data_IF_549378354423
#
_entry.id   IF_549378354423
#
_cell.length_a   1.000
_cell.length_b   1.000
_cell.length_c   1.000
_cell.angle_alpha   90.00
_cell.angle_beta   90.00
_cell.angle_gamma   90.00
#
_symmetry.space_group_name_H-M   'P 1'
#
loop_
_entity.id
_entity.type
_entity.pdbx_description
1 polymer ?
#
# COMPACT_ATOMS: atom_id res chain seq x y z
N UNK A 1 -42.18 -59.33 15.57
CA UNK A 1 -42.67 -58.94 14.26
C UNK A 1 -42.04 -57.91 13.75
N UNK A 2 -41.00 -58.25 12.85
CA UNK A 2 -39.90 -57.04 11.91
C UNK A 2 -40.56 -56.71 11.24
N UNK A 3 -40.41 -55.20 11.81
CA UNK A 3 -40.87 -53.84 11.15
C UNK A 3 -39.91 -53.65 10.67
N UNK A 4 -39.74 -53.90 9.12
CA UNK A 4 -38.58 -53.46 7.87
C UNK A 4 -39.46 -51.91 7.95
N UNK A 5 -38.53 -51.29 9.10
CA UNK A 5 -37.79 -50.17 8.83
C UNK A 5 -37.37 -49.80 7.36
N UNK A 6 -38.40 -49.06 6.38
CA UNK A 6 -37.69 -48.28 4.77
C UNK A 6 -36.44 -47.56 5.26
N UNK A 7 -35.64 -47.88 4.49
CA UNK A 7 -34.19 -47.34 4.60
C UNK A 7 -34.38 -45.50 4.22
N UNK A 8 -35.35 -45.08 3.60
CA UNK A 8 -35.20 -44.30 2.11
C UNK A 8 -36.96 -43.22 2.32
N UNK A 9 -36.96 -42.56 3.29
CA UNK A 9 -38.45 -41.75 3.10
C UNK A 9 -38.33 -40.82 1.81
N UNK A 10 -39.52 -40.55 1.21
CA UNK A 10 -39.83 -39.58 0.39
C UNK A 10 -39.36 -38.19 1.49
N UNK A 11 -38.94 -37.32 0.63
CA UNK A 11 -38.81 -35.80 0.73
C UNK A 11 -38.63 -35.48 -0.94
N UNK A 12 -39.72 -34.24 -0.78
CA UNK A 12 -38.94 -33.08 -1.80
C UNK A 12 -37.65 -32.79 -1.88
N UNK A 13 -37.37 -33.02 -3.28
CA UNK A 13 -35.68 -32.63 -2.79
C UNK A 13 -35.97 -30.84 -2.88
N UNK A 14 -34.75 -30.25 -2.43
CA UNK A 14 -34.73 -28.84 -2.70
C UNK A 14 -34.08 -28.52 -3.31
N UNK A 15 -34.64 -27.46 -4.27
CA UNK A 15 -34.00 -26.97 -6.01
C UNK A 15 -33.82 -27.99 -7.01
N UNK A 16 -35.20 -29.11 -6.72
CA UNK A 16 -34.75 -30.01 -8.08
C UNK A 16 -36.39 -30.93 -7.79
N UNK A 17 -36.78 -31.65 -8.89
CA UNK A 17 -37.63 -32.50 -8.87
C UNK A 17 -37.25 -34.06 -9.75
N UNK A 18 -37.76 -35.27 -9.39
CA UNK A 18 -37.80 -36.49 -9.94
C UNK A 18 -38.38 -36.87 -11.22
N UNK A 19 -37.62 -37.19 -12.03
CA UNK A 19 -38.34 -37.36 -13.09
C UNK A 19 -39.96 -38.80 -13.25
N UNK A 20 -40.90 -38.07 -13.55
CA UNK A 20 -42.21 -38.63 -13.36
C UNK A 20 -42.46 -38.88 -11.90
N UNK A 21 -42.15 -37.72 -11.16
CA UNK A 21 -42.49 -37.70 -9.87
C UNK A 21 -43.78 -38.35 -9.50
N UNK A 22 -45.18 -37.72 -10.52
CA UNK A 22 -46.59 -37.68 -9.81
C UNK A 22 -46.69 -39.91 -10.12
N UNK A 23 -46.40 -39.98 -11.28
CA UNK A 23 -46.41 -41.58 -11.25
C UNK A 23 -45.31 -42.77 -9.57
N UNK A 24 -44.38 -41.89 -9.15
CA UNK A 24 -43.41 -42.66 -8.20
C UNK A 24 -43.72 -41.94 -7.00
N UNK A 25 -44.49 -40.67 -6.82
CA UNK A 25 -44.93 -40.37 -4.85
C UNK A 25 -45.46 -41.06 -4.36
N UNK A 26 -46.80 -42.59 -4.91
CA UNK A 26 -47.01 -43.11 -3.68
C UNK A 26 -46.17 -44.58 -3.45
N UNK A 27 -45.43 -44.65 -4.52
CA UNK A 27 -44.43 -45.54 -3.98
C UNK A 27 -42.98 -45.38 -3.81
N UNK A 28 -42.11 -43.97 -3.42
CA UNK A 28 -41.30 -43.10 -3.29
C UNK A 28 -40.31 -43.53 -2.16
N UNK A 29 -41.21 -44.44 -0.95
CA UNK A 29 -40.34 -44.65 -0.07
C UNK A 29 -39.83 -46.11 -0.58
N UNK A 30 -38.10 -45.88 -0.86
CA UNK A 30 -37.76 -47.05 -1.58
C UNK A 30 -37.36 -48.22 -0.77
N UNK A 31 -36.92 -49.01 -1.21
CA UNK A 31 -36.15 -50.25 -0.86
C UNK A 31 -34.62 -50.29 -0.96
N UNK A 32 -33.64 -50.41 0.11
CA UNK A 32 -32.06 -50.46 -0.37
C UNK A 32 -32.10 -50.79 -1.86
N UNK A 33 -31.18 -50.58 -2.31
CA UNK A 33 -30.99 -50.52 -4.36
C UNK A 33 -32.16 -50.23 -4.82
N UNK A 34 -32.72 -48.93 -4.85
CA UNK A 34 -34.06 -48.27 -5.63
C UNK A 34 -33.49 -47.68 -6.28
N UNK A 35 -32.99 -46.63 -7.61
CA UNK A 35 -32.77 -45.90 -8.11
C UNK A 35 -33.84 -44.94 -8.52
N UNK A 36 -33.68 -43.25 -8.62
CA UNK A 36 -34.51 -42.43 -9.60
C UNK A 36 -33.48 -41.83 -10.06
N UNK A 37 -34.15 -40.82 -11.36
CA UNK A 37 -33.90 -39.76 -12.30
C UNK A 37 -34.60 -38.51 -11.80
N UNK A 38 -33.95 -37.53 -11.15
CA UNK A 38 -34.28 -36.51 -10.42
C UNK A 38 -33.15 -35.45 -11.71
N UNK A 39 -33.74 -34.04 -11.61
CA UNK A 39 -33.24 -32.98 -12.14
C UNK A 39 -33.03 -31.66 -11.31
N UNK A 40 -32.32 -30.92 -11.22
CA UNK A 40 -31.90 -30.25 -10.59
C UNK A 40 -32.55 -28.43 -11.31
N UNK A 41 -33.24 -27.74 -10.42
CA UNK A 41 -33.92 -26.77 -11.05
C UNK A 41 -32.89 -25.41 -11.89
N UNK A 42 -33.60 -24.43 -11.81
CA UNK A 42 -32.41 -23.58 -12.77
C UNK A 42 -31.63 -22.91 -12.00
N UNK A 43 -30.28 -22.54 -12.51
CA UNK A 43 -29.34 -22.59 -11.72
C UNK A 43 -28.64 -23.40 -10.78
N UNK A 44 -29.15 -24.45 -10.62
CA UNK A 44 -28.38 -25.69 -9.45
C UNK A 44 -28.17 -26.81 -10.57
N UNK A 45 -27.09 -27.57 -10.29
CA UNK A 45 -26.56 -28.84 -10.69
C UNK A 45 -26.89 -30.08 -9.82
N UNK A 46 -26.38 -30.79 -10.70
CA UNK A 46 -26.22 -32.32 -10.31
C UNK A 46 -25.29 -32.68 -9.42
N UNK A 47 -25.43 -33.56 -7.92
CA UNK A 47 -23.87 -33.86 -7.33
C UNK A 47 -22.47 -33.90 -8.61
N UNK A 48 -23.09 -34.75 -9.60
CA UNK A 48 -21.71 -35.66 -10.48
C UNK A 48 -21.71 -34.01 -11.99
N UNK A 49 -22.22 -33.07 -11.72
CA UNK A 49 -22.18 -32.13 -12.70
C UNK A 49 -22.95 -31.83 -14.60
N UNK A 50 -23.99 -32.56 -14.07
CA UNK A 50 -24.82 -33.34 -15.14
C UNK A 50 -25.84 -32.58 -14.98
N UNK A 51 -27.15 -32.50 -16.16
CA UNK A 51 -28.53 -32.03 -16.69
C UNK A 51 -28.98 -32.96 -15.65
N UNK A 52 -28.96 -34.22 -15.39
CA UNK A 52 -29.81 -35.25 -14.79
C UNK A 52 -29.18 -36.23 -14.09
N UNK A 53 -29.32 -36.99 -12.95
CA UNK A 53 -28.67 -37.88 -12.33
C UNK A 53 -29.52 -38.99 -11.70
N UNK A 54 -28.88 -40.05 -10.75
CA UNK A 54 -29.38 -40.93 -10.08
C UNK A 54 -29.11 -40.83 -8.55
N UNK A 55 -30.57 -40.49 -7.71
CA UNK A 55 -30.66 -40.60 -6.76
C UNK A 55 -30.47 -42.77 -5.62
N UNK A 56 -30.01 -42.83 -5.26
CA UNK A 56 -29.74 -44.13 -4.80
C UNK A 56 -30.44 -44.22 -3.87
N UNK A 57 -31.13 -45.01 -3.12
CA UNK A 57 -31.45 -45.61 -1.53
C UNK A 57 -30.42 -46.61 -1.19
N UNK A 58 -29.85 -45.91 -0.24
CA UNK A 58 -28.97 -47.49 0.38
C UNK A 58 -29.41 -47.47 1.93
N UNK A 59 -28.91 -48.06 2.44
CA UNK A 59 -28.76 -48.65 4.25
C UNK A 59 -28.80 -47.68 4.81
N UNK A 60 -28.00 -46.68 4.55
CA UNK A 60 -28.10 -45.04 5.39
C UNK A 60 -28.27 -43.96 4.81
N UNK A 61 -29.38 -44.43 3.58
CA UNK A 61 -30.47 -43.80 3.15
C UNK A 61 -29.96 -43.11 1.68
N UNK A 62 -30.38 -41.93 1.11
CA UNK A 62 -30.50 -41.63 0.09
C UNK A 62 -29.19 -40.60 -0.24
N UNK A 63 -28.31 -41.16 -1.25
CA UNK A 63 -26.95 -41.02 -1.93
C UNK A 63 -27.50 -40.44 -2.81
N UNK A 64 -26.87 -39.11 -3.80
CA UNK A 64 -26.35 -38.43 -2.70
C UNK A 64 -27.24 -37.38 -1.63
N UNK A 65 -26.87 -37.04 -0.93
CA UNK A 65 -27.40 -36.72 0.52
C UNK A 65 -28.13 -35.30 0.83
N UNK A 66 -27.08 -34.52 -0.78
CA UNK A 66 -27.46 -33.60 -1.32
C UNK A 66 -27.27 -33.59 -2.67
N UNK A 67 -28.82 -33.42 -3.48
CA UNK A 67 -28.97 -33.63 -4.96
C UNK A 67 -28.48 -32.84 -5.59
N UNK A 68 -28.88 -31.30 -5.17
CA UNK A 68 -28.70 -29.87 -6.05
C UNK A 68 -28.00 -29.47 -5.22
N UNK A 69 -26.45 -28.51 -5.76
CA UNK A 69 -25.90 -27.78 -5.26
C UNK A 69 -26.12 -26.02 -6.38
N UNK A 70 -25.97 -25.45 -5.81
CA UNK A 70 -25.91 -23.97 -6.49
C UNK A 70 -24.71 -24.18 -7.18
N UNK A 71 -25.58 -23.79 -8.43
CA UNK A 71 -24.43 -23.40 -9.69
C UNK A 71 -24.62 -21.68 -10.44
N UNK A 72 -23.15 -21.19 -10.34
CA UNK A 72 -23.01 -20.24 -10.77
C UNK A 72 -22.33 -19.97 -12.35
N UNK A 73 -23.15 -19.56 -12.45
CA UNK A 73 -22.77 -19.31 -14.49
C UNK A 73 -21.82 -18.38 -14.48
N UNK A 74 -20.67 -17.78 -14.70
CA UNK A 74 -19.56 -16.43 -15.08
C UNK A 74 -19.55 -16.50 -15.64
N UNK A 75 -19.88 -15.31 -17.14
CA UNK A 75 -20.12 -14.90 -18.48
C UNK A 75 -19.84 -13.58 -18.84
N UNK A 76 -20.10 -12.75 -17.23
CA UNK A 76 -19.99 -11.03 -17.64
C UNK A 76 -19.57 -10.85 -16.12
N UNK A 77 -18.48 -9.39 -16.32
CA UNK A 77 -18.28 -8.43 -15.24
C UNK A 77 -18.48 -6.99 -15.68
N UNK A 78 -19.09 -6.42 -15.37
CA UNK A 78 -19.81 -4.75 -15.04
C UNK A 78 -18.50 -4.60 -14.93
N UNK A 79 -17.84 -3.33 -15.97
CA UNK A 79 -16.14 -2.44 -15.58
C UNK A 79 -15.26 -3.71 -15.03
N UNK A 80 -15.28 -4.62 -15.71
CA UNK A 80 -13.86 -5.15 -15.83
C UNK A 80 -13.83 -6.02 -16.74
N UNK A 81 -12.86 -7.56 -16.86
CA UNK A 81 -12.51 -8.28 -17.99
C UNK A 81 -13.66 -9.40 -17.60
N UNK A 82 -14.32 -9.74 -19.02
CA UNK A 82 -14.99 -10.63 -18.73
C UNK A 82 -14.38 -11.91 -19.60
N UNK A 83 -14.97 -13.32 -18.81
CA UNK A 83 -14.23 -14.63 -19.58
C UNK A 83 -15.25 -14.63 -21.15
N UNK A 84 -13.94 -15.28 -22.38
CA UNK A 84 -14.09 -15.62 -23.34
C UNK A 84 -15.59 -16.66 -23.81
N UNK A 85 -15.62 -17.53 -22.76
CA UNK A 85 -16.80 -18.05 -22.97
C UNK A 85 -17.54 -18.31 -21.72
N UNK A 86 -18.47 -18.36 -21.23
CA UNK A 86 -19.73 -18.71 -20.41
C UNK A 86 -19.10 -20.07 -19.33
N UNK A 87 -18.57 -20.09 -18.37
CA UNK A 87 -18.30 -21.42 -17.18
C UNK A 87 -19.28 -21.23 -16.60
N UNK A 88 -19.51 -22.39 -15.50
CA UNK A 88 -20.15 -22.80 -14.63
C UNK A 88 -19.03 -23.36 -13.15
N UNK A 89 -19.85 -22.79 -12.19
CA UNK A 89 -19.18 -22.71 -11.08
C UNK A 89 -19.77 -23.65 -9.50
N UNK A 90 -19.78 -24.42 -8.60
CA UNK A 90 -20.42 -25.03 -8.27
C UNK A 90 -20.52 -24.32 -6.87
N UNK A 91 -21.01 -24.74 -6.05
CA UNK A 91 -21.10 -23.83 -4.83
C UNK A 91 -19.56 -23.82 -4.00
N UNK A 92 -19.70 -22.95 -2.89
CA UNK A 92 -18.46 -22.92 -2.68
C UNK A 92 -17.07 -22.68 -3.50
N UNK A 93 -17.41 -22.34 -4.30
CA UNK A 93 -16.18 -22.32 -5.54
C UNK A 93 -16.09 -21.11 -5.44
N UNK A 94 -14.58 -20.18 -5.66
CA UNK A 94 -14.15 -18.55 -5.72
C UNK A 94 -13.42 -18.55 -6.84
N UNK A 95 -13.72 -17.35 -7.10
CA UNK A 95 -13.12 -17.26 -8.91
C UNK A 95 -11.99 -15.58 -8.28
N UNK A 96 -10.84 -15.38 -9.11
CA UNK A 96 -10.11 -14.05 -9.06
C UNK A 96 -11.16 -13.52 -10.23
N UNK A 97 -12.07 -12.38 -9.71
CA UNK A 97 -12.21 -11.05 -11.02
C UNK A 97 -10.77 -10.16 -11.24
N UNK A 98 -10.64 -9.75 -12.71
CA UNK A 98 -9.54 -8.69 -12.80
C UNK A 98 -10.54 -7.29 -13.31
N UNK A 99 -10.87 -6.34 -12.66
CA UNK A 99 -11.50 -4.98 -12.62
C UNK A 99 -10.61 -3.55 -13.95
N UNK A 100 -11.25 -3.35 -14.63
CA UNK A 100 -10.47 -2.03 -15.05
C UNK A 100 -9.79 -1.04 -14.13
N UNK A 101 -8.85 -0.33 -14.59
CA UNK A 101 -8.13 0.62 -13.79
C UNK A 101 -9.03 1.65 -13.45
N UNK A 102 -8.98 1.60 -12.34
CA UNK A 102 -9.98 2.80 -11.39
C UNK A 102 -11.48 2.20 -10.69
N UNK A 103 -11.21 0.63 -11.11
CA UNK A 103 -12.32 -0.18 -10.21
C UNK A 103 -11.80 -0.73 -9.49
N UNK A 104 -12.64 -1.45 -8.10
CA UNK A 104 -12.40 -2.59 -7.46
C UNK A 104 -13.86 -3.58 -7.56
N UNK A 105 -13.75 -4.07 -6.72
CA UNK A 105 -14.50 -5.29 -5.96
C UNK A 105 -14.93 -4.35 -4.63
N UNK A 106 -16.18 -4.84 -3.95
CA UNK A 106 -16.31 -4.10 -2.60
C UNK A 106 -15.26 -4.81 -1.84
N UNK A 107 -14.99 -3.66 -0.79
CA UNK A 107 -14.13 -4.07 0.12
C UNK A 107 -12.88 -4.21 -0.27
N UNK A 108 -11.87 -3.60 -1.59
CA UNK A 108 -10.77 -3.68 -2.58
C UNK A 108 -10.42 -5.70 -2.51
N UNK A 109 -11.22 -6.81 -2.46
CA UNK A 109 -11.13 -7.91 -2.64
C UNK A 109 -10.94 -8.00 -4.34
N UNK A 110 -10.62 -9.22 -4.66
CA UNK A 110 -10.48 -9.59 -6.01
C UNK A 110 -10.91 -10.97 -6.21
N UNK A 111 -11.84 -11.53 -5.87
CA UNK A 111 -12.29 -12.78 -5.76
C UNK A 111 -13.74 -12.56 -5.23
N UNK A 112 -14.62 -13.65 -6.06
CA UNK A 112 -16.18 -13.92 -5.47
C UNK A 112 -16.79 -14.99 -5.33
N UNK A 113 -17.25 -15.49 -4.97
CA UNK A 113 -17.13 -16.71 -4.29
C UNK A 113 -19.34 -17.41 -4.87
N UNK A 114 -19.48 -18.64 -5.42
CA UNK A 114 -20.68 -18.82 -5.72
C UNK A 114 -21.29 -19.27 -4.31
N UNK A 115 -21.91 -18.77 -3.62
CA UNK A 115 -23.02 -19.06 -2.86
C UNK A 115 -24.20 -19.70 -2.65
N UNK A 116 -24.78 -19.97 -1.71
CA UNK A 116 -26.24 -20.44 -2.07
C UNK A 116 -26.91 -19.46 -3.03
N UNK A 117 -26.91 -18.26 -2.52
CA UNK A 117 -27.42 -17.19 -3.00
C UNK A 117 -27.07 -16.70 -4.68
N UNK A 118 -25.85 -16.72 -4.93
CA UNK A 118 -25.13 -16.97 -6.06
C UNK A 118 -23.91 -16.43 -5.77
N UNK A 119 -22.91 -15.74 -7.16
CA UNK A 119 -22.20 -14.80 -7.08
C UNK A 119 -22.39 -13.78 -5.77
N UNK A 120 -21.38 -13.88 -4.35
CA UNK A 120 -21.14 -12.81 -3.53
C UNK A 120 -19.65 -12.75 -3.77
N UNK A 121 -19.14 -11.53 -3.50
CA UNK A 121 -20.34 -10.33 -3.81
C UNK A 121 -20.41 -11.04 -5.23
N UNK A 122 -21.60 -9.99 -6.17
CA UNK A 122 -21.87 -10.01 -7.50
C UNK A 122 -20.45 -9.60 -8.30
N UNK A 123 -20.53 -10.16 -9.32
CA UNK A 123 -19.63 -9.80 -10.61
C UNK A 123 -19.22 -8.36 -11.32
N UNK A 124 -19.40 -7.37 -10.28
CA UNK A 124 -19.30 -6.17 -10.57
C UNK A 124 -18.27 -4.79 -9.94
N UNK A 125 -17.62 -4.55 -10.49
CA UNK A 125 -16.55 -3.80 -10.44
C UNK A 125 -17.01 -2.46 -10.09
N UNK A 126 -16.67 -1.93 -8.68
CA UNK A 126 -17.38 -0.29 -8.16
C UNK A 126 -16.31 0.18 -8.66
N UNK A 127 -16.11 1.73 -8.80
CA UNK A 127 -15.17 2.83 -8.80
C UNK A 127 -14.72 3.26 -7.74
N UNK A 128 -13.30 3.21 -7.73
CA UNK A 128 -12.73 3.28 -6.35
C UNK A 128 -12.60 4.70 -6.07
N UNK A 129 -13.25 5.22 -5.07
CA UNK A 129 -13.64 6.24 -4.45
C UNK A 129 -12.10 6.58 -4.03
N UNK A 130 -11.56 7.12 -4.77
CA UNK A 130 -9.82 7.35 -4.36
C UNK A 130 -10.47 9.26 -3.45
N UNK A 131 -10.97 9.54 -3.53
CA UNK A 131 -11.33 10.94 -2.92
C UNK A 131 -12.45 10.59 -1.61
N UNK A 132 -11.61 11.38 -0.53
CA UNK A 132 -11.52 11.69 0.67
C UNK A 132 -12.76 12.57 1.19
N UNK A 133 -13.81 12.12 1.84
CA UNK A 133 -14.67 13.42 2.12
C UNK A 133 -14.44 13.80 3.55
N UNK A 134 -15.10 14.94 4.18
CA UNK A 134 -15.01 15.41 5.15
C UNK A 134 -13.31 15.25 6.14
N UNK A 135 -12.32 16.34 6.10
CA UNK A 135 -11.38 15.88 6.96
C UNK A 135 -11.72 15.69 7.96
N UNK A 136 -10.74 14.92 9.29
CA UNK A 136 -11.06 14.72 10.15
C UNK A 136 -11.16 16.28 10.91
N UNK A 137 -11.84 15.75 12.42
CA UNK A 137 -12.20 16.99 13.33
C UNK A 137 -10.98 16.43 14.44
N UNK A 138 -10.19 17.56 14.29
CA UNK A 138 -9.35 17.80 15.43
C UNK A 138 -9.85 18.88 16.43
N UNK A 139 -10.06 18.56 17.88
CA UNK A 139 -10.23 19.35 18.92
C UNK A 139 -9.31 20.18 18.99
N UNK A 140 -10.06 21.55 19.45
CA UNK A 140 -9.33 23.10 19.40
C UNK A 140 -8.59 23.51 18.66
N UNK A 141 -8.80 22.53 17.20
CA UNK A 141 -8.32 22.88 16.14
C UNK A 141 -9.41 23.88 15.30
N UNK A 142 -8.71 24.43 13.79
CA UNK A 142 -9.27 25.44 13.04
C UNK A 142 -8.65 24.81 11.59
N UNK A 143 -9.33 24.14 11.08
CA UNK A 143 -9.29 23.75 9.06
C UNK A 143 -8.75 25.14 8.82
N UNK A 144 -7.55 25.39 7.97
CA UNK A 144 -7.41 26.79 7.21
C UNK A 144 -7.09 26.36 5.98
N UNK A 145 -7.33 25.21 5.20
CA UNK A 145 -7.26 25.00 3.84
C UNK A 145 -8.68 25.32 3.38
N UNK A 146 -9.19 25.47 2.23
CA UNK A 146 -10.35 25.73 1.62
C UNK A 146 -10.77 24.23 1.77
N UNK A 147 -12.46 24.30 2.31
CA UNK A 147 -13.14 23.24 1.94
C UNK A 147 -13.31 22.72 0.40
N UNK A 148 -13.43 21.37 0.64
CA UNK A 148 -13.60 20.82 -0.76
C UNK A 148 -14.95 19.98 -0.46
N UNK A 149 -15.83 19.88 -1.15
CA UNK A 149 -17.12 18.61 -0.98
C UNK A 149 -15.98 17.36 -1.64
N UNK A 150 -15.36 17.20 -2.09
CA UNK A 150 -14.47 15.77 -2.20
C UNK A 150 -12.75 16.09 -2.66
N UNK A 151 -12.16 15.44 -1.83
CA UNK A 151 -10.37 15.73 -1.55
C UNK A 151 -9.95 14.40 -2.69
N UNK A 152 -9.45 14.71 -3.48
CA UNK A 152 -8.54 13.59 -4.27
C UNK A 152 -7.72 13.14 -4.07
N UNK A 153 -7.07 11.79 -4.02
CA UNK A 153 -5.80 10.94 -3.32
C UNK A 153 -4.47 11.89 -3.95
N UNK A 154 -3.81 12.24 -2.37
CA UNK A 154 -2.77 13.28 -2.41
C UNK A 154 -2.69 14.35 -2.08
N UNK A 155 -4.26 15.28 -2.08
CA UNK A 155 -4.90 16.51 -1.50
C UNK A 155 -4.67 16.63 0.25
N UNK A 156 -3.83 17.60 0.60
CA UNK A 156 -3.78 18.19 2.20
C UNK A 156 -4.37 19.22 2.80
N UNK A 157 -4.65 18.61 3.96
CA UNK A 157 -5.38 19.45 4.19
C UNK A 157 -4.77 19.86 5.99
N UNK A 158 -4.48 21.20 5.99
CA UNK A 158 -3.83 22.10 7.41
C UNK A 158 -4.45 22.69 8.17
N UNK A 159 -4.34 21.77 9.84
CA UNK A 159 -4.65 22.35 10.91
C UNK A 159 -4.03 23.41 11.95
N UNK A 160 -4.52 24.68 12.39
CA UNK A 160 -3.85 25.53 13.47
C UNK A 160 -4.90 25.03 14.60
N UNK A 161 -4.06 24.81 15.54
CA UNK A 161 -4.57 25.08 16.94
C UNK A 161 -4.86 26.32 17.83
N UNK A 162 -5.91 25.88 18.44
CA UNK A 162 -6.61 27.54 18.91
C UNK A 162 -5.37 27.57 19.76
N UNK A 163 -5.11 28.85 19.94
CA UNK A 163 -4.17 29.47 20.92
C UNK A 163 -5.24 29.40 22.71
N UNK A 164 -3.85 28.97 23.61
CA UNK A 164 -2.74 29.16 23.47
C UNK A 164 -2.02 27.58 23.41
N UNK A 165 -2.67 26.50 22.66
CA UNK A 165 -2.76 25.24 22.60
C UNK A 165 -1.02 25.15 21.24
N UNK A 166 -0.77 24.12 21.50
CA UNK A 166 0.39 23.42 20.40
C UNK A 166 -0.10 22.61 19.90
N UNK A 167 0.01 22.04 18.71
CA UNK A 167 0.17 21.34 17.13
C UNK A 167 0.93 20.18 17.70
N UNK A 168 0.81 18.93 17.92
CA UNK A 168 1.65 17.69 17.67
C UNK A 168 1.53 16.89 16.98
N UNK A 169 2.31 16.36 16.08
CA UNK A 169 2.09 15.52 14.78
C UNK A 169 2.43 16.36 13.26
N UNK A 170 1.81 15.72 12.63
CA UNK A 170 1.93 16.51 11.16
C UNK A 170 0.99 17.51 11.15
N UNK A 171 1.54 18.45 11.19
CA UNK A 171 0.15 19.79 10.82
C UNK A 171 -0.93 19.65 9.48
N UNK A 172 -0.49 18.85 8.70
CA UNK A 172 -1.57 18.33 7.43
C UNK A 172 -1.96 16.77 7.57
N UNK A 173 -3.34 16.31 7.55
CA UNK A 173 -3.78 15.17 6.61
C UNK A 173 -3.47 15.21 5.23
N UNK A 174 -3.11 13.86 4.39
CA UNK A 174 -3.30 13.46 3.26
C UNK A 174 -4.19 13.07 2.89
N UNK A 175 -4.59 12.84 1.80
CA UNK A 175 -5.77 11.63 1.56
C UNK A 175 -5.28 10.82 0.95
N UNK A 176 -5.36 9.66 1.03
CA UNK A 176 -4.69 8.19 0.46
C UNK A 176 -5.79 7.35 0.47
N UNK A 177 -5.96 7.44 -1.59
CA UNK A 177 -6.92 6.40 -1.74
C UNK A 177 -7.97 6.54 -1.07
N UNK A 178 -9.34 7.46 -0.99
CA UNK A 178 -10.09 7.95 -0.05
C UNK A 178 -10.25 7.62 1.54
N UNK A 179 -8.79 7.95 2.24
CA UNK A 179 -8.83 7.27 3.63
C UNK A 179 -8.05 8.53 4.16
N UNK A 180 -8.21 9.29 5.28
CA UNK A 180 -7.51 10.46 5.25
C UNK A 180 -6.12 9.68 6.33
N UNK A 181 -4.53 10.71 6.56
CA UNK A 181 -3.50 10.16 7.23
C UNK A 181 -4.10 10.58 8.82
N UNK A 182 -3.03 9.86 9.81
CA UNK A 182 -3.04 9.95 11.19
C UNK A 182 -2.78 12.23 11.43
N UNK A 183 -4.56 12.22 11.89
CA UNK A 183 -4.71 13.64 12.20
C UNK A 183 -3.97 14.42 13.74
N UNK A 184 -4.00 15.49 13.63
CA UNK A 184 -2.85 16.28 14.82
C UNK A 184 -3.57 16.33 15.91
N UNK A 185 -2.84 16.34 16.63
CA UNK A 185 -3.50 17.08 17.94
C UNK A 185 -3.43 18.40 18.51
N UNK A 186 -4.05 19.16 19.28
CA UNK A 186 -3.93 20.03 19.85
C UNK A 186 -3.72 19.58 21.75
N UNK A 187 -2.43 20.07 21.99
CA UNK A 187 -2.55 20.23 23.54
C UNK A 187 -1.67 21.34 24.46
N UNK A 188 -1.47 21.23 25.59
CA UNK A 188 -1.25 22.61 26.32
C UNK A 188 0.62 22.25 26.31
N UNK A 189 1.13 23.35 25.74
CA UNK A 189 2.47 23.58 25.62
C UNK A 189 3.59 23.77 27.16
N UNK A 190 3.38 22.44 27.53
CA UNK A 190 4.22 22.23 29.10
C UNK A 190 5.67 21.77 28.88
N UNK A 191 6.49 22.01 27.88
CA UNK A 191 7.82 21.50 27.98
C UNK A 191 8.90 22.72 27.72
N UNK A 192 9.52 22.62 28.82
CA UNK A 192 11.23 23.32 28.23
C UNK A 192 12.08 22.20 27.69
N UNK A 193 13.04 23.02 26.75
CA UNK A 193 14.13 21.82 26.41
C UNK A 193 14.88 21.62 27.29
N UNK A 194 15.90 20.90 27.13
CA UNK A 194 17.00 20.34 27.50
C UNK A 194 18.35 21.27 26.74
N UNK A 195 19.30 21.03 27.21
CA UNK A 195 20.24 21.45 25.66
C UNK A 195 20.59 20.94 24.50
N UNK A 196 20.47 21.97 23.55
CA UNK A 196 20.62 21.09 22.63
C UNK A 196 20.95 20.26 21.68
N UNK A 197 20.59 19.09 21.01
CA UNK A 197 21.55 17.50 20.46
C UNK A 197 22.71 18.16 20.07
N UNK A 198 23.98 17.17 20.40
CA UNK A 198 25.14 17.80 19.58
C UNK A 198 25.18 17.25 18.05
N UNK A 199 25.88 17.78 17.29
CA UNK A 199 25.53 17.42 15.82
C UNK A 199 27.22 17.08 15.58
N UNK A 200 27.75 16.04 14.20
CA UNK A 200 29.36 15.57 13.81
C UNK A 200 29.74 17.29 13.28
N UNK A 201 31.09 17.56 13.42
CA UNK A 201 31.81 18.05 12.86
C UNK A 201 31.10 20.21 12.78
N UNK A 202 30.14 19.87 13.54
CA UNK A 202 29.61 21.31 14.19
C UNK A 202 29.15 21.95 15.73
N UNK A 203 28.88 22.82 16.04
CA UNK A 203 28.12 23.23 17.28
C UNK A 203 27.40 24.06 17.40
N UNK A 204 26.78 24.70 18.38
CA UNK A 204 25.96 25.94 18.48
C UNK A 204 26.72 27.03 18.76
N UNK A 205 26.26 28.37 17.88
CA UNK A 205 27.03 29.59 17.89
C UNK A 205 27.15 30.11 19.49
N UNK A 206 26.07 29.94 20.37
CA UNK A 206 25.68 30.15 21.21
C UNK A 206 26.15 29.16 22.86
N UNK A 207 26.69 29.77 23.98
CA UNK A 207 26.75 28.93 25.18
C UNK A 207 25.66 27.74 25.54
N UNK A 208 25.59 26.71 25.46
CA UNK A 208 24.34 25.77 25.64
C UNK A 208 24.08 26.20 27.37
N UNK A 209 22.92 26.28 27.48
CA UNK A 209 22.07 26.21 29.04
C UNK A 209 21.12 24.74 28.92
N UNK A 210 21.45 24.93 30.34
CA UNK A 210 21.09 23.63 30.83
C UNK A 210 19.00 23.57 30.74
N UNK A 211 18.89 24.54 30.53
CA UNK A 211 17.01 24.48 30.29
C UNK A 211 16.99 26.00 29.11
N UNK A 212 16.16 25.51 28.16
CA UNK A 212 15.27 26.26 27.15
C UNK A 212 14.05 26.37 27.45
N UNK A 213 13.36 28.36 27.26
CA UNK A 213 11.99 28.11 27.78
C UNK A 213 11.49 27.77 25.72
N UNK A 214 10.34 27.75 25.70
CA UNK A 214 9.55 27.38 24.62
C UNK A 214 9.61 28.19 23.50
N UNK A 215 9.83 28.02 22.63
CA UNK A 215 10.17 28.92 21.26
C UNK A 215 11.61 29.37 21.33
N UNK A 216 12.05 28.92 22.55
CA UNK A 216 13.69 29.44 21.49
C UNK A 216 13.98 28.80 21.20
N UNK A 217 15.11 29.52 20.09
CA UNK A 217 15.85 29.16 19.10
C UNK A 217 17.63 29.19 18.97
N UNK A 218 17.75 28.30 18.86
CA UNK A 218 19.42 28.07 18.46
C UNK A 218 19.80 27.66 17.00
N UNK A 219 21.11 28.50 16.67
CA UNK A 219 21.79 28.26 15.83
C UNK A 219 22.75 27.35 15.73
N UNK A 220 22.91 26.50 14.31
CA UNK A 220 23.92 26.18 14.27
C UNK A 220 24.94 26.36 13.65
N UNK A 221 26.19 26.27 13.27
CA UNK A 221 27.35 26.24 12.71
C UNK A 221 28.21 25.02 12.33
N UNK A 222 28.36 24.67 11.43
CA UNK A 222 29.61 23.68 10.83
C UNK A 222 31.05 24.25 11.25
N UNK A 223 31.24 23.22 11.18
CA UNK A 223 33.00 23.71 11.21
C UNK A 223 33.92 24.18 9.73
N UNK A 224 35.27 24.53 9.58
CA UNK A 224 35.45 24.98 8.61
C UNK A 224 35.09 24.17 7.10
N UNK A 225 35.05 24.35 5.90
CA UNK A 225 35.22 23.17 5.03
C UNK A 225 34.05 22.14 5.27
N UNK A 226 33.06 22.31 6.26
CA UNK A 226 31.92 21.32 6.20
C UNK A 226 30.72 22.28 5.44
N UNK A 227 30.21 21.59 5.11
CA UNK A 227 28.83 22.14 4.17
C UNK A 227 27.25 22.08 5.17
N UNK A 228 26.79 23.04 5.63
CA UNK A 228 25.33 22.67 6.16
C UNK A 228 24.61 22.55 5.39
N UNK A 229 23.61 21.15 5.88
CA UNK A 229 22.68 21.25 5.30
C UNK A 229 21.43 20.77 6.10
N UNK A 230 20.23 21.03 5.85
CA UNK A 230 19.25 21.38 6.58
C UNK A 230 18.69 23.10 7.08
N UNK A 231 18.27 23.06 8.02
CA UNK A 231 18.03 24.44 9.05
C UNK A 231 18.84 24.59 10.03
N UNK A 232 19.32 25.95 9.58
CA UNK A 232 20.58 26.61 10.19
C UNK A 232 20.07 26.93 11.96
N UNK A 233 18.85 27.17 12.09
CA UNK A 233 18.27 27.29 13.25
C UNK A 233 17.22 26.16 13.88
N UNK A 234 17.43 25.74 14.95
CA UNK A 234 16.46 24.99 15.54
C UNK A 234 14.96 25.83 16.76
N UNK A 235 14.31 24.91 16.80
CA UNK A 235 13.44 25.71 17.96
C UNK A 235 13.00 24.25 18.83
N UNK A 236 12.61 25.07 19.91
CA UNK A 236 11.98 24.20 21.23
C UNK A 236 10.79 24.70 20.99
N UNK A 237 10.50 23.43 20.70
CA UNK A 237 8.68 23.15 21.44
C UNK A 237 9.05 21.58 21.93
N UNK A 238 7.86 21.98 22.70
CA UNK A 238 7.58 21.10 23.60
C UNK A 238 7.79 20.02 24.38
N UNK A 239 9.07 20.81 25.00
CA UNK A 239 10.38 19.69 25.44
C UNK A 239 11.34 19.71 24.42
N UNK A 240 10.98 19.11 23.07
CA UNK A 240 11.63 18.80 22.16
C UNK A 240 12.33 19.76 21.42
N UNK A 241 13.71 19.67 21.14
CA UNK A 241 14.42 20.38 19.67
C UNK A 241 13.47 19.86 18.32
N UNK A 242 13.60 20.68 17.12
CA UNK A 242 13.29 20.60 16.12
C UNK A 242 14.55 19.85 15.40
N UNK A 243 14.20 18.95 14.43
CA UNK A 243 15.27 18.53 13.82
C UNK A 243 17.09 19.18 13.58
N UNK A 244 17.58 18.70 14.01
CA UNK A 244 19.18 19.86 14.13
C UNK A 244 19.59 19.55 12.35
N UNK A 245 20.30 20.18 11.86
CA UNK A 245 21.04 20.43 10.80
C UNK A 245 22.63 19.43 10.43
N UNK A 246 22.50 18.69 9.62
CA UNK A 246 23.94 18.05 9.37
C UNK A 246 25.05 18.81 8.92
N UNK A 247 26.19 18.46 9.19
CA UNK A 247 27.12 19.18 8.81
C UNK A 247 28.10 18.05 7.32
N UNK A 248 27.86 18.22 6.16
CA UNK A 248 28.11 17.31 5.20
C UNK A 248 29.74 17.64 4.98
N UNK A 249 30.45 16.14 5.09
CA UNK A 249 32.40 16.24 5.03
C UNK A 249 32.33 16.80 3.37
N UNK A 250 33.64 17.59 3.76
CA UNK A 250 34.30 17.34 2.27
C UNK A 250 34.60 16.38 1.74
N UNK A 251 34.91 16.48 0.22
CA UNK A 251 35.92 15.48 -0.25
C UNK A 251 36.98 15.98 -0.71
N UNK A 252 38.02 14.36 -0.24
CA UNK A 252 39.32 15.03 -0.35
C UNK A 252 39.90 14.51 -1.94
N UNK A 253 40.31 15.26 -2.51
CA UNK A 253 41.38 15.24 -3.91
C UNK A 253 42.80 15.13 -3.67
N UNK A 254 43.58 13.94 -3.74
CA UNK A 254 44.88 13.87 -2.98
C UNK A 254 45.51 13.64 -4.42
N UNK A 255 46.78 13.82 -4.39
CA UNK A 255 47.75 14.13 -5.98
C UNK A 255 47.63 12.18 -6.37
N UNK A 256 47.77 11.18 -5.24
CA UNK A 256 47.83 9.88 -5.40
C UNK A 256 46.67 9.88 -6.36
N UNK A 257 45.32 10.14 -5.98
CA UNK A 257 44.07 9.90 -6.59
C UNK A 257 44.14 10.36 -8.02
N UNK A 258 44.67 11.88 -8.41
CA UNK A 258 45.18 12.29 -9.87
C UNK A 258 45.83 11.25 -10.38
N UNK A 259 46.67 10.83 -9.69
CA UNK A 259 48.21 10.00 -10.80
C UNK A 259 47.20 8.84 -10.83
N UNK A 260 46.37 8.33 -10.25
CA UNK A 260 46.17 6.77 -10.46
C UNK A 260 45.06 6.71 -11.26
N UNK A 261 44.37 8.04 -11.59
CA UNK A 261 43.63 8.10 -12.64
C UNK A 261 43.81 8.57 -13.57
N UNK A 262 45.08 9.37 -14.03
CA UNK A 262 45.86 10.20 -14.80
C UNK A 262 45.48 11.49 -15.22
N UNK A 263 44.27 12.02 -14.23
CA UNK A 263 43.70 12.98 -14.27
C UNK A 263 44.67 14.09 -13.69
N UNK A 264 43.87 15.77 -13.91
CA UNK A 264 44.70 16.90 -13.41
C UNK A 264 43.53 17.83 -13.48
N UNK A 265 43.46 18.70 -12.77
CA UNK A 265 42.31 19.93 -12.47
C UNK A 265 42.37 20.82 -13.99
N UNK A 266 41.05 20.99 -14.08
CA UNK A 266 40.76 21.75 -15.21
C UNK A 266 41.61 23.06 -15.37
N UNK A 267 40.73 23.73 -13.83
CA UNK A 267 41.08 24.81 -13.79
C UNK A 267 42.27 25.22 -13.02
N UNK A 268 43.27 26.60 -12.65
CA UNK A 268 44.49 26.30 -11.90
C UNK A 268 44.40 27.54 -10.68
N UNK A 269 43.45 27.11 -9.97
CA UNK A 269 43.41 27.25 -8.80
C UNK A 269 43.83 26.70 -7.24
N UNK A 270 44.83 27.31 -6.63
CA UNK A 270 45.24 26.56 -5.09
C UNK A 270 44.84 24.94 -5.18
N UNK A 271 45.55 23.57 -5.57
CA UNK A 271 45.79 22.31 -5.45
C UNK A 271 44.28 22.33 -4.27
N UNK A 272 43.36 22.10 -4.82
CA UNK A 272 42.20 22.18 -3.90
C UNK A 272 41.91 20.56 -2.75
N UNK A 273 42.82 20.47 -2.03
CA UNK A 273 43.15 18.83 -1.48
C UNK A 273 41.58 19.08 -0.78
N UNK A 274 40.95 20.06 -0.52
CA UNK A 274 39.47 19.61 -0.23
C UNK A 274 38.02 20.31 -0.78
N UNK A 275 37.61 20.13 -1.11
CA UNK A 275 36.40 20.07 -1.85
C UNK A 275 35.01 20.26 -0.75
N UNK A 276 34.14 21.44 -0.77
CA UNK A 276 33.12 21.57 -0.16
C UNK A 276 32.17 20.55 -0.06
N UNK A 277 31.30 20.24 0.00
CA UNK A 277 30.40 18.97 -0.53
C UNK A 277 28.75 20.57 -1.10
N UNK A 278 28.57 19.98 -2.37
CA UNK A 278 27.42 20.97 -3.32
C UNK A 278 28.49 21.76 -4.59
N UNK A 279 29.96 21.27 -4.37
CA UNK A 279 31.09 21.61 -4.95
C UNK A 279 31.03 20.77 -6.34
N UNK A 280 31.03 21.76 -7.51
CA UNK A 280 31.27 20.82 -8.57
C UNK A 280 33.19 20.81 -8.97
N UNK A 281 33.58 19.91 -9.50
CA UNK A 281 35.14 19.86 -9.77
C UNK A 281 35.41 19.60 -11.20
N UNK A 282 35.44 20.22 -12.09
CA UNK A 282 36.00 20.08 -13.65
C UNK A 282 37.55 19.67 -13.47
N UNK A 283 37.51 18.19 -13.95
CA UNK A 283 38.91 17.38 -14.30
C UNK A 283 39.53 17.66 -15.91
N UNK A 284 40.65 17.12 -16.71
CA UNK A 284 41.37 16.93 -17.90
C UNK A 284 41.89 16.10 -17.63
N UNK A 285 42.73 15.26 -18.98
CA UNK A 285 43.04 14.24 -19.05
C UNK A 285 44.85 14.44 -18.98
N UNK A 286 45.64 14.16 -18.25
CA UNK A 286 47.04 14.46 -17.94
C UNK A 286 47.76 14.18 -19.60
N UNK A 287 48.78 15.09 -20.00
CA UNK A 287 49.45 15.24 -21.32
C UNK A 287 49.73 13.52 -21.44
N UNK A 288 49.58 13.54 -22.51
CA UNK A 288 49.56 12.06 -23.31
C UNK A 288 48.10 10.66 -23.41
N UNK A 289 47.60 11.21 -22.43
CA UNK A 289 46.47 10.47 -22.10
C UNK A 289 45.07 10.48 -22.53
N UNK A 290 44.33 9.88 -22.73
CA UNK A 290 42.82 10.26 -23.19
C UNK A 290 41.63 9.77 -22.73
N UNK A 291 40.23 10.32 -22.48
CA UNK A 291 39.64 9.79 -21.57
C UNK A 291 38.93 8.26 -21.85
N UNK A 292 39.08 7.70 -20.81
CA UNK A 292 38.34 5.83 -20.98
C UNK A 292 36.81 6.06 -20.84
N UNK A 293 36.25 6.81 -20.86
CA UNK A 293 34.56 6.60 -20.18
C UNK A 293 34.21 7.96 -20.91
N UNK A 294 32.71 7.43 -21.38
CA UNK A 294 31.77 8.55 -22.30
C UNK A 294 31.69 9.49 -21.14
N UNK A 295 31.77 9.52 -19.42
CA UNK A 295 31.34 9.96 -18.78
C UNK A 295 31.62 11.69 -18.60
N UNK A 296 31.02 12.79 -18.49
CA UNK A 296 31.54 13.71 -18.25
C UNK A 296 32.58 14.14 -17.05
N UNK A 297 33.21 14.86 -18.03
CA UNK A 297 35.09 14.92 -16.82
C UNK A 297 34.69 16.36 -15.57
N UNK A 298 33.31 16.39 -15.45
CA UNK A 298 33.16 17.28 -14.11
C UNK A 298 31.89 16.33 -13.14
N UNK A 299 32.24 16.59 -11.83
CA UNK A 299 31.64 15.50 -10.60
C UNK A 299 31.03 16.62 -9.81
N UNK A 300 30.69 16.41 -8.81
CA UNK A 300 30.11 17.11 -7.61
C UNK A 300 30.66 16.38 -6.64
N UNK A 301 31.03 17.03 -5.68
CA UNK A 301 31.71 16.65 -4.18
C UNK A 301 30.14 16.52 -3.50
N UNK A 302 29.59 14.92 -3.30
CA UNK A 302 28.28 14.90 -2.06
C UNK A 302 29.20 14.31 -1.12
N UNK A 303 29.09 14.96 0.84
CA UNK A 303 29.37 14.31 1.68
C UNK A 303 30.86 13.38 1.76
N UNK A 304 31.87 13.93 1.21
CA UNK A 304 33.23 13.19 0.93
C UNK A 304 33.08 12.22 0.39
N UNK A 305 32.18 12.44 -0.84
CA UNK A 305 32.40 11.13 -2.11
C UNK A 305 31.95 11.96 -3.16
N UNK A 306 33.29 11.37 -4.31
CA UNK A 306 33.43 12.01 -5.34
C UNK A 306 33.93 11.23 -6.30
N UNK A 307 33.31 10.72 -7.48
CA UNK A 307 33.62 9.69 -8.91
C UNK A 307 34.79 10.16 -9.25
N UNK A 308 35.76 9.50 -9.79
CA UNK A 308 36.91 10.60 -10.50
C UNK A 308 36.27 9.57 -11.91
N UNK A 309 37.11 10.77 -12.87
CA UNK A 309 36.70 10.40 -14.32
C UNK A 309 38.21 9.42 -14.51
N UNK A 310 38.43 9.04 -15.56
CA UNK A 310 39.67 7.65 -15.86
C UNK A 310 40.36 8.52 -17.18
N UNK A 311 41.64 8.48 -17.49
CA UNK A 311 42.60 8.18 -18.66
C UNK A 311 43.32 7.06 -18.95
N UNK A 312 43.51 6.68 -19.91
CA UNK A 312 43.61 5.62 -20.99
C UNK A 312 45.25 5.83 -21.53
N UNK A 313 46.26 5.48 -21.56
CA UNK A 313 47.64 5.47 -22.64
C UNK A 313 46.87 5.66 -24.20
#
# INVERSE_FOLDING_TARGET
TNIYMKPCDYRKLKHGRLYYENRYRPYLSGHTGTKYIYYCDYNYVTASNTYWDYIYCTKEGWVPAVQCHRGCVFNYVENGISPSSSRKYVQDQSIKVQCYPGYSLPNKENTIVCTESGWSPPPKCIPVNNSCVNPPRVKNATTISRQMDKYPSGERVRYECKQPLEIFGETEVMCLNGTWSEPPQCKDSVGKCGSPPPIDNGDITSFPLPEYAQHSLVEYQCQSLYQLQGNKKITCRNGEWSEPPKCLNPCVISEEIMERHNIMFKSIGKQKLYVPSGTMVEFKCKHGYVQATSKPFHTTCYDGKLEFPTCRS
#
